data_IF_119241886049
#
_entry.id   IF_119241886049
#
_cell.length_a   1.000
_cell.length_b   1.000
_cell.length_c   1.000
_cell.angle_alpha   90.00
_cell.angle_beta   90.00
_cell.angle_gamma   90.00
#
_symmetry.space_group_name_H-M   'P 1'
#
loop_
_entity.id
_entity.type
_entity.pdbx_description
1 polymer ?
#
# COMPACT_ATOMS: atom_id res chain seq x y z
N UNK A 1 -28.44 -1.20 -9.15
CA UNK A 1 -27.99 -1.74 -8.05
C UNK A 1 -26.58 -3.20 -8.85
N UNK A 2 -27.30 -3.82 -9.35
CA UNK A 2 -26.33 -4.75 -9.56
C UNK A 2 -25.46 -4.80 -11.12
N UNK A 3 -25.60 -3.97 -11.51
CA UNK A 3 -24.60 -3.38 -12.51
C UNK A 3 -23.39 -2.39 -12.22
N UNK A 4 -23.87 -1.55 -10.63
CA UNK A 4 -22.78 -1.13 -10.00
C UNK A 4 -21.89 -2.18 -9.24
N UNK A 5 -22.70 -2.79 -8.57
CA UNK A 5 -21.96 -3.81 -7.67
C UNK A 5 -21.08 -4.82 -8.63
N UNK A 6 -21.01 -4.65 -9.89
CA UNK A 6 -20.10 -5.46 -11.02
C UNK A 6 -18.89 -4.80 -11.45
N UNK A 7 -19.36 -3.48 -11.45
CA UNK A 7 -18.27 -2.00 -11.78
C UNK A 7 -17.02 -2.48 -11.00
N UNK A 8 -17.60 -2.17 -9.46
CA UNK A 8 -16.67 -2.12 -8.44
C UNK A 8 -15.74 -3.51 -8.32
N UNK A 9 -16.38 -4.56 -8.41
CA UNK A 9 -15.85 -5.51 -8.36
C UNK A 9 -14.59 -5.84 -9.29
N UNK A 10 -15.25 -5.47 -11.09
CA UNK A 10 -14.35 -5.81 -12.09
C UNK A 10 -13.07 -4.40 -11.55
N UNK A 11 -13.03 -3.26 -11.10
CA UNK A 11 -12.07 -2.33 -10.91
C UNK A 11 -11.44 -3.11 -9.69
N UNK A 12 -11.90 -3.60 -8.37
CA UNK A 12 -11.17 -4.14 -7.38
C UNK A 12 -9.86 -5.41 -8.03
N UNK A 13 -10.80 -6.07 -9.02
CA UNK A 13 -9.57 -7.13 -9.37
C UNK A 13 -8.61 -6.70 -10.66
N UNK A 14 -9.02 -5.54 -11.29
CA UNK A 14 -7.95 -5.09 -12.30
C UNK A 14 -6.85 -4.56 -11.36
N UNK A 15 -7.00 -3.88 -10.05
CA UNK A 15 -6.13 -3.58 -8.94
C UNK A 15 -5.59 -4.74 -8.52
N UNK A 16 -6.14 -5.87 -8.31
CA UNK A 16 -5.97 -6.56 -8.00
C UNK A 16 -4.77 -7.42 -8.68
N UNK A 17 -5.03 -7.73 -10.15
CA UNK A 17 -3.94 -7.38 -11.56
C UNK A 17 -2.67 -6.82 -11.20
N UNK A 18 -2.51 -5.87 -10.72
CA UNK A 18 -1.79 -4.55 -10.60
C UNK A 18 -0.70 -4.99 -9.21
N UNK A 19 -1.08 -5.70 -8.61
CA UNK A 19 -0.37 -5.76 -7.24
C UNK A 19 -0.04 -7.31 -7.44
N UNK A 20 -0.59 -8.08 -8.10
CA UNK A 20 0.16 -9.11 -8.74
C UNK A 20 1.48 -8.71 -9.38
N UNK A 21 1.38 -7.57 -10.11
CA UNK A 21 2.65 -7.25 -11.31
C UNK A 21 3.50 -6.70 -9.94
N UNK A 22 3.41 -6.22 -8.94
CA UNK A 22 3.87 -4.68 -8.32
C UNK A 22 4.44 -5.89 -7.28
N UNK A 23 4.19 -6.52 -6.37
CA UNK A 23 4.36 -7.04 -5.28
C UNK A 23 5.32 -8.44 -4.97
N UNK A 24 5.32 -8.95 -6.03
CA UNK A 24 6.34 -10.00 -6.31
C UNK A 24 7.71 -9.66 -6.39
N UNK A 25 7.90 -8.61 -7.20
CA UNK A 25 9.09 -7.73 -7.66
C UNK A 25 9.69 -7.21 -6.24
N UNK A 26 8.63 -6.61 -5.62
CA UNK A 26 9.20 -5.85 -4.17
C UNK A 26 9.12 -6.40 -2.86
N UNK A 27 9.18 -7.80 -3.29
CA UNK A 27 9.85 -9.04 -2.24
C UNK A 27 10.74 -8.70 -1.73
N UNK A 28 11.26 -8.37 -0.32
CA UNK A 28 12.83 -9.02 0.31
C UNK A 28 13.45 -7.14 -0.05
N UNK A 29 12.61 -6.07 -0.66
CA UNK A 29 13.37 -4.95 -0.82
C UNK A 29 12.79 -4.15 0.46
N UNK A 30 13.58 -3.02 0.28
CA UNK A 30 13.52 -2.08 2.14
C UNK A 30 12.28 -0.98 1.26
N UNK A 31 11.10 -0.83 2.43
CA UNK A 31 9.85 -0.11 1.69
C UNK A 31 9.98 1.68 2.31
N UNK A 32 11.42 1.60 2.63
CA UNK A 32 12.07 3.20 3.26
C UNK A 32 12.48 3.78 2.20
N UNK A 33 12.93 2.86 1.52
CA UNK A 33 14.43 3.36 0.05
C UNK A 33 13.07 3.58 -1.05
N UNK A 34 12.25 2.48 -1.26
CA UNK A 34 11.29 2.54 -1.83
C UNK A 34 10.29 3.90 -1.96
N UNK A 35 9.65 4.52 -0.65
CA UNK A 35 8.46 5.31 -0.50
C UNK A 35 9.18 6.78 -0.58
N UNK A 36 10.77 6.84 0.03
CA UNK A 36 11.61 8.22 -0.05
C UNK A 36 12.45 8.50 -1.45
N UNK A 37 12.26 7.25 -2.39
CA UNK A 37 13.10 7.73 -3.42
C UNK A 37 12.64 6.81 -4.97
N UNK A 38 11.61 6.16 -4.40
CA UNK A 38 11.28 5.05 -6.27
C UNK A 38 12.33 4.18 -6.30
N UNK A 39 13.53 3.64 -5.57
CA UNK A 39 14.70 2.88 -5.60
C UNK A 39 14.06 1.45 -5.13
N UNK A 40 14.59 0.25 -5.89
CA UNK A 40 14.50 -1.28 -5.23
C UNK A 40 16.26 -1.22 -4.62
N UNK A 41 16.15 -1.36 -3.05
CA UNK A 41 17.29 -1.68 -2.60
C UNK A 41 17.17 -3.04 -1.62
N UNK A 42 17.69 -3.93 -1.78
CA UNK A 42 17.84 -5.18 -1.44
C UNK A 42 17.57 -4.95 0.21
N UNK A 43 16.61 -5.97 1.11
CA UNK A 43 16.82 -5.32 2.65
C UNK A 43 17.63 -5.99 3.02
N UNK A 44 18.25 -7.27 2.80
CA UNK A 44 19.68 -7.92 3.16
C UNK A 44 20.79 -6.91 3.72
N UNK A 45 20.85 -6.01 2.03
CA UNK A 45 22.13 -5.50 2.08
C UNK A 45 21.49 -4.02 3.54
N UNK A 46 20.93 -3.83 3.85
CA UNK A 46 20.45 -2.44 4.66
C UNK A 46 20.06 -2.64 5.73
N UNK A 47 20.98 -3.12 6.67
CA UNK A 47 20.59 -3.50 8.18
C UNK A 47 20.92 -2.34 8.76
N UNK A 48 20.98 -1.24 8.46
CA UNK A 48 21.53 0.71 8.73
C UNK A 48 20.56 1.22 7.51
N UNK A 49 18.98 0.83 7.11
CA UNK A 49 18.74 2.21 6.13
C UNK A 49 18.60 3.55 6.62
N UNK A 50 19.51 4.25 5.69
CA UNK A 50 19.75 5.59 6.17
C UNK A 50 18.30 6.65 6.91
N UNK A 51 17.47 6.09 6.00
CA UNK A 51 16.32 6.37 5.91
C UNK A 51 15.41 6.35 7.81
N UNK A 52 15.94 5.21 8.30
CA UNK A 52 15.29 5.10 9.56
C UNK A 52 15.40 6.00 10.44
N UNK A 53 16.49 7.01 10.25
CA UNK A 53 16.54 8.51 11.17
C UNK A 53 16.09 9.28 10.43
N UNK A 54 15.52 9.33 9.23
CA UNK A 54 14.80 10.46 8.38
C UNK A 54 13.47 10.68 8.56
N UNK A 55 12.75 9.48 8.53
CA UNK A 55 11.17 8.92 9.06
C UNK A 55 10.96 8.40 10.20
N UNK A 56 9.96 9.31 10.90
CA UNK A 56 10.15 9.21 12.63
C UNK A 56 8.96 7.73 12.57
N UNK A 57 10.20 6.79 12.73
CA UNK A 57 9.40 5.48 13.11
C UNK A 57 8.41 5.11 14.00
N UNK A 58 8.80 6.06 14.90
CA UNK A 58 7.50 6.05 16.41
C UNK A 58 5.59 6.39 16.03
N UNK A 59 6.31 7.24 15.10
CA UNK A 59 4.69 7.56 14.08
C UNK A 59 4.22 6.62 13.55
N UNK A 60 5.36 6.02 12.81
CA UNK A 60 4.53 4.94 12.00
C UNK A 60 4.05 4.18 12.69
N UNK A 61 4.30 3.43 13.28
CA UNK A 61 3.59 2.95 14.79
C UNK A 61 2.62 2.79 15.05
N UNK A 62 2.27 4.01 14.89
CA UNK A 62 0.53 4.69 15.48
C UNK A 62 -0.04 4.84 14.37
N UNK A 63 0.87 5.01 12.93
CA UNK A 63 -0.19 5.15 12.00
C UNK A 63 -0.73 3.75 11.60
N UNK A 64 0.24 2.71 11.99
CA UNK A 64 -0.36 1.43 11.56
C UNK A 64 -0.85 0.78 12.32
N UNK A 65 -0.99 1.34 13.82
CA UNK A 65 -1.76 0.83 15.04
C UNK A 65 -3.57 1.14 14.56
N UNK A 66 -3.53 2.30 13.60
CA UNK A 66 -4.98 2.94 13.51
C UNK A 66 -5.75 2.29 12.35
N UNK A 67 -4.99 1.70 11.70
CA UNK A 67 -6.13 0.53 10.56
C UNK A 67 -6.61 -0.53 11.16
N UNK A 68 -7.82 0.07 11.23
CA UNK A 68 -8.55 -1.40 12.06
C UNK A 68 -9.96 -2.03 10.60
N UNK A 69 -9.25 -2.94 10.17
CA UNK A 69 -10.10 -3.67 9.11
C UNK A 69 -11.29 -4.88 9.42
N UNK A 70 -12.48 -4.77 8.86
CA UNK A 70 -13.28 -5.79 9.22
C UNK A 70 -12.32 -6.95 8.57
N UNK A 71 -12.53 -8.17 9.52
CA UNK A 71 -11.67 -9.62 9.09
C UNK A 71 -11.23 -9.54 8.14
N UNK A 72 -11.08 -10.61 7.61
CA UNK A 72 -10.46 -10.84 6.33
C UNK A 72 -10.84 -10.06 5.12
N UNK A 73 -10.44 -8.77 5.32
CA UNK A 73 -10.58 -7.98 4.20
C UNK A 73 -9.35 -7.26 3.73
N UNK A 74 -8.42 -7.11 4.84
CA UNK A 74 -7.20 -7.05 4.15
C UNK A 74 -6.22 -7.54 5.31
N UNK A 75 -5.00 -7.71 4.88
CA UNK A 75 -3.86 -8.45 6.16
C UNK A 75 -3.25 -6.93 6.55
N UNK A 76 -3.59 -7.63 8.06
CA UNK A 76 -3.16 -6.37 9.16
C UNK A 76 -1.43 -6.16 9.07
N UNK A 77 -0.80 -7.25 8.51
CA UNK A 77 0.73 -7.25 8.74
C UNK A 77 1.57 -6.10 7.29
N UNK A 78 0.78 -6.49 6.36
CA UNK A 78 1.15 -5.39 4.91
C UNK A 78 -0.10 -4.90 4.67
N UNK A 79 -1.05 -4.87 4.43
CA UNK A 79 -2.44 -3.98 4.18
C UNK A 79 -3.18 -4.21 2.49
N UNK A 80 -1.94 -5.76 2.41
CA UNK A 80 -2.63 -6.43 0.95
C UNK A 80 -4.10 -6.84 1.04
N UNK A 81 -5.04 -6.43 -0.08
CA UNK A 81 -6.35 -6.91 0.25
C UNK A 81 -6.87 -8.75 0.50
N UNK A 82 -7.24 -9.16 1.09
CA UNK A 82 -7.73 -10.68 0.81
C UNK A 82 -8.84 -10.71 0.28
N UNK A 83 -9.18 -12.41 0.08
CA UNK A 83 -10.27 -12.31 -0.41
C UNK A 83 -11.60 -12.92 0.82
N UNK A 84 -12.71 -12.38 1.00
CA UNK A 84 -13.58 -12.26 1.67
C UNK A 84 -14.61 -12.96 0.63
N UNK A 85 -15.48 -14.42 1.19
CA UNK A 85 -15.80 -15.58 0.24
C UNK A 85 -15.20 -15.64 -1.07
N UNK A 86 -14.44 -16.03 -1.38
CA UNK A 86 -13.28 -16.10 -2.41
C UNK A 86 -13.64 -15.65 -3.79
N UNK A 87 -13.67 -14.44 -3.98
CA UNK A 87 -14.00 -12.96 -4.17
C UNK A 87 -12.94 -13.11 -5.54
N UNK A 88 -11.36 -13.59 -5.63
CA UNK A 88 -10.70 -12.99 -6.58
C UNK A 88 -9.77 -12.36 -5.74
N UNK A 89 -10.12 -11.20 -5.08
CA UNK A 89 -9.39 -10.32 -4.75
C UNK A 89 -7.81 -9.99 -3.96
N UNK A 90 -7.66 -11.00 -3.52
CA UNK A 90 -6.09 -11.59 -3.23
C UNK A 90 -5.59 -11.74 -3.87
N UNK A 91 -3.98 -10.75 -3.59
CA UNK A 91 -3.20 -11.00 -4.79
C UNK A 91 -2.15 -12.65 -4.41
N UNK A 92 -2.32 -12.81 -5.60
CA UNK A 92 -1.49 -14.47 -5.60
C UNK A 92 -0.04 -14.72 -4.87
N UNK A 93 0.52 -13.45 -5.19
CA UNK A 93 1.87 -13.80 -4.25
C UNK A 93 1.53 -13.44 -2.57
N UNK A 94 0.23 -13.16 -2.16
CA UNK A 94 -0.05 -13.42 -0.74
C UNK A 94 -0.93 -14.14 -0.43
N UNK A 95 -1.36 -15.05 -1.49
CA UNK A 95 -2.30 -16.46 -1.28
C UNK A 95 -2.49 -17.30 -0.52
N UNK A 96 -1.29 -17.28 -0.35
CA UNK A 96 -0.42 -18.71 0.79
C UNK A 96 -0.02 -18.29 1.91
N UNK A 97 0.02 -16.66 2.68
CA UNK A 97 0.18 -16.20 3.51
C UNK A 97 -0.94 -15.80 4.41
N UNK A 98 -1.81 -16.90 5.66
CA UNK A 98 -3.16 -16.68 6.00
C UNK A 98 -2.45 -16.52 7.45
N UNK A 99 -2.54 -15.84 7.88
CA UNK A 99 -2.71 -15.50 9.46
C UNK A 99 -2.19 -16.14 10.35
N UNK A 100 -3.01 -17.73 10.30
CA UNK A 100 -3.16 -18.62 11.42
C UNK A 100 -2.18 -19.62 11.09
N UNK A 101 -1.40 -19.51 9.76
CA UNK A 101 -0.80 -20.94 9.49
C UNK A 101 1.01 -20.57 9.70
N UNK A 102 1.14 -19.67 10.84
CA UNK A 102 2.80 -19.45 11.49
C UNK A 102 3.94 -19.01 9.94
N UNK A 103 3.50 -18.53 9.45
CA UNK A 103 4.39 -18.16 8.19
C UNK A 103 4.42 -16.61 7.98
N UNK A 104 5.34 -15.91 8.42
CA UNK A 104 5.60 -15.02 8.30
C UNK A 104 5.21 -14.04 6.78
N UNK A 105 4.14 -12.85 6.83
CA UNK A 105 3.98 -12.57 5.54
C UNK A 105 5.64 -11.99 5.39
N UNK A 106 5.83 -12.37 4.21
CA UNK A 106 7.12 -11.15 3.37
C UNK A 106 7.21 -9.99 2.89
N UNK A 107 5.61 -9.58 2.83
CA UNK A 107 5.42 -8.26 2.73
C UNK A 107 5.26 -7.17 4.07
N UNK A 108 5.38 -8.21 4.84
CA UNK A 108 4.79 -7.31 6.18
C UNK A 108 5.59 -6.00 6.39
N UNK A 109 4.90 -4.75 6.53
CA UNK A 109 5.03 -3.43 6.78
C UNK A 109 4.97 -3.15 5.52
N UNK A 110 5.12 -3.52 4.50
CA UNK A 110 5.65 -2.94 2.92
C UNK A 110 4.78 -1.56 2.71
N UNK A 111 3.70 -1.75 2.09
CA UNK A 111 2.48 -0.81 1.71
C UNK A 111 2.62 0.21 2.68
N UNK A 112 2.25 -0.23 4.16
CA UNK A 112 2.58 0.73 5.42
C UNK A 112 3.47 1.97 5.18
N UNK A 113 4.64 1.30 5.58
CA UNK A 113 5.91 1.85 5.07
C UNK A 113 6.06 2.90 4.35
N UNK A 114 5.91 1.97 2.96
CA UNK A 114 6.49 3.20 1.70
C UNK A 114 4.86 4.06 1.51
N UNK A 115 3.77 4.29 1.90
CA UNK A 115 2.93 5.30 2.14
C UNK A 115 3.18 6.34 3.28
N UNK A 116 3.28 5.79 4.07
CA UNK A 116 4.52 6.46 5.37
C UNK A 116 4.93 7.35 5.25
N UNK A 117 6.54 6.99 4.33
CA UNK A 117 7.19 7.23 3.61
C UNK A 117 7.08 8.59 2.38
N UNK A 118 5.89 8.35 1.85
CA UNK A 118 5.86 9.08 0.98
C UNK A 118 5.05 10.56 1.30
N UNK A 119 4.48 10.15 2.64
CA UNK A 119 3.55 11.34 3.48
C UNK A 119 5.21 12.18 4.40
N UNK A 120 6.37 11.86 4.43
CA UNK A 120 7.26 12.07 5.20
C UNK A 120 8.24 12.68 4.03
N UNK A 121 7.97 12.73 2.94
CA UNK A 121 8.53 13.31 1.49
C UNK A 121 7.77 14.00 0.89
N UNK A 122 7.99 15.33 0.93
CA UNK A 122 7.53 16.52 0.46
C UNK A 122 7.24 16.57 -1.00
N UNK A 123 8.25 16.14 -1.72
CA UNK A 123 7.85 16.37 -3.00
C UNK A 123 6.22 14.96 -3.26
N UNK A 124 6.59 13.61 -2.59
CA UNK A 124 5.64 12.85 -2.66
C UNK A 124 4.35 12.96 -2.33
N UNK A 125 4.51 13.69 -0.90
CA UNK A 125 2.98 14.14 0.06
C UNK A 125 2.60 15.18 -1.28
N UNK A 126 3.10 16.17 -1.95
CA UNK A 126 1.97 16.88 -2.82
C UNK A 126 1.50 16.74 -3.74
N UNK A 127 2.25 15.21 -4.41
CA UNK A 127 1.53 14.68 -5.86
C UNK A 127 0.82 13.99 -5.06
N UNK A 128 0.60 13.13 -3.92
CA UNK A 128 -0.31 12.23 -2.97
C UNK A 128 -1.09 13.11 -3.18
N UNK A 129 -1.47 14.39 -2.54
CA UNK A 129 -2.65 15.06 -2.08
C UNK A 129 -3.32 15.57 -3.41
N UNK A 130 -2.92 16.05 -4.51
CA UNK A 130 -3.28 16.63 -6.05
C UNK A 130 -4.00 15.76 -6.17
N UNK A 131 -3.04 14.21 -6.66
CA UNK A 131 -3.74 13.28 -7.91
C UNK A 131 -4.54 11.83 -6.79
N UNK A 132 -4.45 11.56 -5.54
CA UNK A 132 -4.98 10.53 -5.15
C UNK A 132 -6.11 10.89 -3.67
N UNK A 133 -5.81 11.84 -2.77
CA UNK A 133 -6.66 12.72 -2.17
C UNK A 133 -7.84 14.05 -2.80
N UNK A 134 -7.74 13.81 -3.88
CA UNK A 134 -8.64 14.84 -4.99
C UNK A 134 -8.08 16.42 -4.11
N UNK A 135 -7.08 16.76 -4.01
CA UNK A 135 -6.79 17.95 -3.31
C UNK A 135 -7.70 18.25 -1.65
N UNK A 136 -8.06 17.09 -1.38
CA UNK A 136 -7.58 17.30 -0.19
C UNK A 136 -7.05 17.89 0.60
N UNK A 137 -7.17 18.84 1.99
CA UNK A 137 -6.36 18.91 2.79
C UNK A 137 -5.89 18.57 3.73
N UNK A 138 -4.56 17.88 3.32
CA UNK A 138 -4.12 17.03 4.61
C UNK A 138 -2.68 18.07 5.05
N UNK A 139 -3.06 18.56 5.94
CA UNK A 139 -2.26 19.37 6.77
C UNK A 139 -1.24 18.56 7.37
N UNK A 140 -1.57 17.98 8.61
CA UNK A 140 -1.19 16.84 9.64
C UNK A 140 -1.34 15.76 9.45
N UNK A 141 -0.14 15.15 10.13
CA UNK A 141 -0.03 14.08 10.18
C UNK A 141 -1.84 13.17 10.56
N UNK A 142 -2.26 13.40 11.77
CA UNK A 142 -3.44 12.81 11.76
C UNK A 142 -4.78 13.01 10.50
N UNK A 143 -4.74 14.06 10.09
CA UNK A 143 -5.82 13.86 8.56
C UNK A 143 -5.46 13.27 7.90
N UNK A 144 -3.85 12.90 7.94
CA UNK A 144 -3.41 11.93 6.87
C UNK A 144 -3.53 10.19 7.29
N UNK A 145 -3.58 10.35 8.26
CA UNK A 145 -3.43 9.04 9.26
C UNK A 145 -5.37 8.58 8.79
N UNK A 146 -6.47 9.70 9.29
CA UNK A 146 -7.32 9.74 9.04
C UNK A 146 -8.08 9.06 7.51
N UNK A 147 -7.77 9.93 6.27
CA UNK A 147 -7.53 9.85 5.00
C UNK A 147 -7.41 8.35 4.83
N UNK A 148 -5.68 7.76 4.86
CA UNK A 148 -5.39 6.43 4.81
C UNK A 148 -6.01 5.74 4.79
N UNK A 149 -6.81 5.88 5.82
CA UNK A 149 -7.67 4.39 6.54
C UNK A 149 -8.76 4.38 5.80
N UNK A 150 -9.61 5.16 5.23
CA UNK A 150 -10.60 5.39 4.65
C UNK A 150 -11.21 4.93 3.13
N UNK A 151 -12.00 3.80 3.17
CA UNK A 151 -12.38 2.76 2.29
C UNK A 151 -13.65 3.38 1.58
N UNK A 152 -13.75 3.31 0.15
CA UNK A 152 -14.93 3.87 -0.87
C UNK A 152 -15.08 2.53 -1.46
N UNK A 153 -15.68 0.99 -0.96
CA UNK A 153 -16.17 -0.15 -1.63
C UNK A 153 -16.73 -0.14 -2.44
N UNK A 154 -17.92 1.17 -2.66
CA UNK A 154 -18.95 1.47 -3.82
C UNK A 154 -18.17 1.84 -5.03
N UNK A 155 -17.40 2.69 -4.96
CA UNK A 155 -16.34 2.98 -5.98
C UNK A 155 -15.61 1.85 -6.39
N UNK A 156 -15.67 0.62 -6.13
CA UNK A 156 -14.02 -0.17 -6.54
C UNK A 156 -13.09 0.36 -5.75
N UNK A 157 -13.03 1.04 -4.98
CA UNK A 157 -12.02 1.53 -3.99
C UNK A 157 -11.55 0.66 -2.65
N UNK A 158 -10.11 -0.26 -2.74
CA UNK A 158 -9.46 -0.11 -1.29
C UNK A 158 -9.38 0.99 -0.50
N UNK A 159 -9.04 1.01 0.50
CA UNK A 159 -8.63 1.69 1.52
C UNK A 159 -7.83 2.91 0.96
N UNK A 160 -7.12 4.20 1.44
CA UNK A 160 -6.93 5.01 0.35
C UNK A 160 -5.04 4.88 1.08
N UNK A 161 -4.99 3.58 1.76
CA UNK A 161 -3.26 3.40 1.82
C UNK A 161 -2.84 2.89 0.55
N UNK A 162 -3.57 1.46 0.13
CA UNK A 162 -3.54 0.96 -1.07
C UNK A 162 -3.79 1.89 -2.42
N UNK A 163 -4.84 2.31 -2.32
CA UNK A 163 -4.68 3.62 -3.39
C UNK A 163 -4.32 4.11 -4.19
N UNK A 164 -3.11 4.82 -2.69
CA UNK A 164 -1.91 5.22 -2.67
C UNK A 164 -0.65 4.80 -2.97
N UNK A 165 -0.53 3.29 -2.49
CA UNK A 165 0.31 2.39 -2.87
C UNK A 165 0.51 1.90 -4.43
N UNK A 166 -0.74 1.71 -5.10
CA UNK A 166 -0.40 1.70 -6.48
C UNK A 166 -0.72 2.74 -7.31
N UNK A 167 -0.63 4.02 -7.05
CA UNK A 167 -0.76 5.27 -7.56
C UNK A 167 1.16 5.75 -7.88
N UNK A 168 1.61 5.53 -6.94
CA UNK A 168 2.75 5.81 -6.66
C UNK A 168 3.82 4.30 -7.72
N UNK A 169 3.33 3.13 -7.70
CA UNK A 169 3.57 2.36 -8.22
C UNK A 169 3.77 2.73 -9.69
N UNK A 170 2.41 3.25 -10.11
CA UNK A 170 2.15 3.61 -11.72
C UNK A 170 3.23 4.87 -11.99
N UNK A 171 2.83 5.43 -11.29
CA UNK A 171 4.13 7.07 -11.17
C UNK A 171 5.01 6.57 -11.73
N UNK A 172 6.06 5.73 -10.49
CA UNK A 172 7.66 5.03 -11.02
C UNK A 172 7.91 4.55 -12.40
N UNK A 173 6.41 3.81 -12.71
CA UNK A 173 6.38 2.59 -14.16
C UNK A 173 6.21 3.70 -15.67
N UNK A 174 5.52 5.01 -15.27
CA UNK A 174 5.36 5.92 -16.52
C UNK A 174 7.01 6.40 -16.41
N UNK A 175 7.67 6.67 -15.46
CA UNK A 175 9.24 7.06 -15.49
C UNK A 175 10.26 6.25 -15.92
N UNK A 176 10.21 4.77 -15.75
CA UNK A 176 11.18 4.10 -15.22
C UNK A 176 10.03 2.94 -16.08
N UNK A 177 10.27 2.45 -17.43
CA UNK A 177 9.51 1.39 -18.15
C UNK A 177 10.23 0.11 -17.49
N UNK A 178 9.60 -0.90 -17.25
CA UNK A 178 10.28 -1.74 -16.74
C UNK A 178 10.68 -2.18 -15.16
N UNK A 179 10.50 -1.15 -14.40
CA UNK A 179 10.90 -1.14 -12.95
C UNK A 179 10.30 -2.84 -11.69
N UNK A 180 8.91 -2.75 -12.46
CA UNK A 180 8.40 -4.19 -12.09
C UNK A 180 8.44 -5.13 -13.08
N UNK A 181 9.34 -5.19 -13.71
CA UNK A 181 9.73 -6.64 -14.26
C UNK A 181 10.95 -7.10 -13.97
#
# INVERSE_FOLDING_TARGET
RASRVNQASLSRLAKTSRLNKYMPVLKDHCPLHFGMTAKRVLAANDTNCPYTNSVPMHEYYVFKKMFTFAPFTYCFQCCLPQSKNHNGEQPACHAEYVYKKKSPCPFAGFIFKAVFCMWHEERFRTLLVKDVAGGATLSTLDEFIAWAIEENAEEGKYNNCVEAFLWFCAEIEKVKPNFFI
#
